data_IF_321022223497
#
_entry.id   IF_321022223497
#
_cell.length_a   1.000
_cell.length_b   1.000
_cell.length_c   1.000
_cell.angle_alpha   90.00
_cell.angle_beta   90.00
_cell.angle_gamma   90.00
#
_symmetry.space_group_name_H-M   'P 1'
#
loop_
_entity.id
_entity.type
_entity.pdbx_description
1 polymer ?
#
# COMPACT_ATOMS: atom_id res chain seq x y z
N UNK A 1 0.40 5.84 -54.60
CA UNK A 1 -0.77 7.01 -54.84
C UNK A 1 -0.09 7.61 -53.96
N UNK A 2 0.31 8.82 -54.52
CA UNK A 2 0.97 10.26 -53.96
C UNK A 2 0.19 11.19 -54.34
N UNK A 3 -0.41 11.92 -52.50
CA UNK A 3 -1.09 12.77 -52.58
C UNK A 3 -0.43 14.01 -53.72
N UNK A 4 -1.37 14.81 -54.74
CA UNK A 4 -0.85 16.07 -55.36
C UNK A 4 -0.42 16.95 -53.96
N UNK A 5 0.18 17.87 -54.29
CA UNK A 5 1.10 18.62 -53.46
C UNK A 5 0.04 19.71 -52.90
N UNK A 6 -0.74 19.98 -53.25
CA UNK A 6 -2.43 21.15 -52.98
C UNK A 6 -2.95 20.55 -52.04
N UNK A 7 -3.17 18.51 -52.11
CA UNK A 7 -4.09 18.61 -51.10
C UNK A 7 -2.80 17.27 -49.85
N UNK A 8 -1.95 17.98 -49.56
CA UNK A 8 -1.23 18.15 -48.27
C UNK A 8 -1.69 18.37 -47.04
N UNK A 9 -2.33 19.62 -47.22
CA UNK A 9 -2.97 20.11 -45.68
C UNK A 9 -4.45 19.75 -45.52
N UNK A 10 -4.69 18.74 -46.20
CA UNK A 10 -5.98 18.09 -45.51
C UNK A 10 -5.91 17.00 -44.98
N UNK A 11 -4.65 16.61 -44.88
CA UNK A 11 -4.41 15.05 -43.82
C UNK A 11 -4.23 15.53 -42.64
N UNK A 12 -3.23 16.30 -42.22
CA UNK A 12 -3.19 17.60 -41.08
C UNK A 12 -4.58 18.02 -40.67
N UNK A 13 -4.97 18.56 -41.35
CA UNK A 13 -6.66 19.22 -41.20
C UNK A 13 -7.82 18.36 -40.61
N UNK A 14 -7.84 16.85 -41.45
CA UNK A 14 -8.68 15.78 -40.62
C UNK A 14 -8.34 15.27 -39.98
N UNK A 15 -6.99 15.31 -39.52
CA UNK A 15 -6.51 14.25 -38.38
C UNK A 15 -7.06 15.02 -37.23
N UNK A 16 -6.56 16.41 -37.29
CA UNK A 16 -7.18 18.03 -36.34
C UNK A 16 -8.16 17.38 -36.14
N UNK A 17 -9.05 17.57 -36.73
CA UNK A 17 -10.63 17.79 -36.71
C UNK A 17 -11.19 16.32 -36.45
N UNK A 18 -10.26 15.05 -36.59
CA UNK A 18 -10.85 14.21 -35.77
C UNK A 18 -10.87 13.92 -34.36
N UNK A 19 -9.55 14.55 -34.24
CA UNK A 19 -8.86 14.39 -32.52
C UNK A 19 -9.72 15.27 -32.22
N UNK A 20 -10.16 16.41 -32.65
CA UNK A 20 -10.51 17.67 -31.37
C UNK A 20 -12.33 16.94 -31.50
N UNK A 21 -12.65 16.46 -32.34
CA UNK A 21 -14.10 15.85 -31.94
C UNK A 21 -14.39 14.74 -31.20
N UNK A 22 -13.13 13.71 -31.25
CA UNK A 22 -13.27 12.67 -29.93
C UNK A 22 -13.46 13.23 -28.53
N UNK A 23 -12.03 14.48 -28.70
CA UNK A 23 -12.21 15.19 -27.13
C UNK A 23 -13.45 16.04 -26.61
N UNK A 24 -14.11 16.38 -27.63
CA UNK A 24 -15.46 17.02 -27.45
C UNK A 24 -16.37 16.30 -26.96
N UNK A 25 -16.56 15.07 -27.59
CA UNK A 25 -17.45 13.98 -26.69
C UNK A 25 -17.51 12.82 -25.61
N UNK A 26 -16.48 12.87 -25.03
CA UNK A 26 -16.16 12.84 -23.59
C UNK A 26 -16.21 13.40 -22.20
N UNK A 27 -16.65 14.20 -22.04
CA UNK A 27 -16.73 15.21 -21.03
C UNK A 27 -18.13 15.08 -20.64
N UNK A 28 -18.85 13.53 -20.46
CA UNK A 28 -20.00 13.39 -19.58
C UNK A 28 -19.30 13.92 -18.20
N UNK A 29 -20.10 15.19 -17.38
CA UNK A 29 -19.70 15.67 -16.78
C UNK A 29 -20.23 14.52 -16.03
N UNK A 30 -19.47 14.40 -14.96
CA UNK A 30 -20.30 13.35 -13.50
C UNK A 30 -21.47 14.28 -12.78
N UNK A 31 -22.70 13.81 -12.90
CA UNK A 31 -23.13 14.61 -12.70
C UNK A 31 -23.44 14.18 -11.04
N UNK A 32 -23.26 12.91 -10.42
CA UNK A 32 -23.24 12.23 -9.36
C UNK A 32 -22.36 12.25 -8.80
N UNK A 33 -22.06 13.40 -7.56
CA UNK A 33 -20.74 13.51 -6.51
C UNK A 33 -21.60 13.28 -5.33
N UNK A 34 -20.80 13.00 -4.76
CA UNK A 34 -21.53 12.10 -3.27
C UNK A 34 -21.30 12.92 -2.64
N UNK A 35 -21.97 13.82 -1.55
CA UNK A 35 -21.76 14.59 -0.34
C UNK A 35 -21.13 14.24 0.38
N UNK A 36 -20.34 15.63 1.08
CA UNK A 36 -18.91 15.38 1.77
C UNK A 36 -19.75 14.27 2.91
N UNK A 37 -20.99 14.43 3.75
CA UNK A 37 -21.06 13.61 4.95
C UNK A 37 -21.52 12.14 4.29
N UNK A 38 -21.65 12.03 3.22
CA UNK A 38 -21.37 10.22 2.41
C UNK A 38 -20.47 9.81 2.20
N UNK A 39 -19.49 10.86 1.95
CA UNK A 39 -18.44 10.51 1.24
C UNK A 39 -17.16 9.77 3.06
N UNK A 40 -17.59 10.99 4.02
CA UNK A 40 -16.90 11.05 5.34
C UNK A 40 -17.52 9.16 5.85
N UNK A 41 -18.77 8.99 5.63
CA UNK A 41 -19.80 7.87 6.40
C UNK A 41 -18.73 6.35 5.68
N UNK A 42 -18.50 6.97 4.47
CA UNK A 42 -18.12 5.98 3.35
C UNK A 42 -16.86 5.20 4.46
N UNK A 43 -15.86 6.73 4.25
CA UNK A 43 -14.41 6.67 4.56
C UNK A 43 -14.31 5.71 6.04
N UNK A 44 -15.55 6.04 7.22
CA UNK A 44 -15.58 5.76 8.56
C UNK A 44 -15.99 4.31 8.57
N UNK A 45 -16.78 3.83 7.70
CA UNK A 45 -17.07 2.31 7.58
C UNK A 45 -15.65 1.87 6.94
N UNK A 46 -15.22 2.22 5.72
CA UNK A 46 -13.86 1.72 5.32
C UNK A 46 -13.07 1.17 6.16
N UNK A 47 -12.63 2.30 7.15
CA UNK A 47 -11.83 2.68 8.44
C UNK A 47 -11.91 1.32 9.44
N UNK A 48 -13.19 1.26 9.76
CA UNK A 48 -13.24 0.12 10.76
C UNK A 48 -13.39 -0.80 10.16
N UNK A 49 -13.86 -1.14 9.01
CA UNK A 49 -13.88 -2.93 8.52
C UNK A 49 -11.88 -2.95 7.80
N UNK A 50 -11.19 -2.28 8.36
CA UNK A 50 -9.79 -2.16 7.48
C UNK A 50 -9.40 -2.44 9.50
N UNK A 51 -9.67 -2.18 10.08
CA UNK A 51 -9.36 -2.06 11.59
C UNK A 51 -9.63 -3.22 11.93
N UNK A 52 -10.91 -3.72 12.09
CA UNK A 52 -11.25 -5.24 11.91
C UNK A 52 -10.35 -5.93 11.56
N UNK A 53 -9.99 -5.97 10.20
CA UNK A 53 -9.33 -6.72 9.47
C UNK A 53 -7.80 -7.19 9.90
N UNK A 54 -7.01 -5.76 10.41
CA UNK A 54 -5.80 -6.01 10.66
C UNK A 54 -5.80 -6.56 12.15
N UNK A 55 -7.03 -6.31 13.37
CA UNK A 55 -7.05 -7.25 14.40
C UNK A 55 -6.88 -8.75 13.92
N UNK A 56 -7.69 -9.35 13.27
CA UNK A 56 -7.93 -10.68 13.09
C UNK A 56 -6.41 -11.42 12.64
N UNK A 57 -5.85 -10.42 11.48
CA UNK A 57 -4.72 -10.69 10.94
C UNK A 57 -3.58 -10.07 11.78
N UNK A 58 -3.19 -10.31 12.66
CA UNK A 58 -2.01 -10.14 13.35
C UNK A 58 -1.08 -11.28 14.11
N UNK A 59 0.03 -10.93 14.05
CA UNK A 59 1.07 -11.75 14.71
C UNK A 59 1.47 -10.76 16.35
N UNK A 60 1.26 -11.78 16.82
CA UNK A 60 2.42 -10.96 18.28
C UNK A 60 3.22 -11.74 18.81
N UNK A 61 4.58 -11.20 18.50
CA UNK A 61 5.56 -11.58 19.20
C UNK A 61 6.31 -10.90 20.49
N UNK A 62 6.96 -11.62 21.69
CA UNK A 62 7.79 -11.38 22.23
C UNK A 62 8.47 -10.28 21.57
N UNK A 63 9.20 -9.25 22.44
CA UNK A 63 10.21 -8.45 21.73
C UNK A 63 11.02 -7.64 23.08
N UNK A 64 12.51 -8.12 23.06
CA UNK A 64 13.40 -7.61 23.94
C UNK A 64 13.08 -5.66 23.95
N UNK A 65 13.60 -4.77 24.78
CA UNK A 65 13.63 -3.85 25.13
C UNK A 65 14.33 -2.53 24.47
N UNK A 66 15.32 -3.38 24.00
CA UNK A 66 16.34 -2.47 22.54
C UNK A 66 15.85 -2.56 21.68
N UNK A 67 14.41 -3.27 21.30
CA UNK A 67 13.97 -3.09 19.81
C UNK A 67 12.53 -1.93 19.96
N UNK A 68 12.77 -0.83 18.93
CA UNK A 68 11.78 -0.08 18.76
C UNK A 68 11.07 -0.35 17.18
N UNK A 69 9.62 0.30 16.88
CA UNK A 69 8.83 -0.15 15.90
C UNK A 69 9.85 0.14 14.52
N UNK A 70 10.89 0.99 14.73
CA UNK A 70 11.42 1.17 13.54
C UNK A 70 12.70 -0.06 12.97
N UNK A 71 13.08 -0.84 14.14
CA UNK A 71 13.79 -1.71 13.88
C UNK A 71 13.33 -3.13 13.31
N UNK A 72 11.69 -2.72 14.13
CA UNK A 72 11.35 -4.36 13.43
C UNK A 72 10.77 -4.25 12.26
N UNK A 73 10.14 -3.26 12.18
CA UNK A 73 9.94 -3.15 10.17
C UNK A 73 11.32 -2.87 9.63
N UNK A 74 12.58 -2.72 9.90
CA UNK A 74 13.78 -3.25 8.75
C UNK A 74 13.96 -4.12 9.25
N UNK A 75 14.01 -5.13 9.85
CA UNK A 75 14.15 -6.48 9.96
C UNK A 75 12.89 -7.51 9.14
N UNK A 76 11.88 -7.05 9.26
CA UNK A 76 9.99 -7.35 8.56
C UNK A 76 11.13 -6.75 6.71
N UNK A 77 11.38 -6.07 6.98
CA UNK A 77 11.96 -5.74 4.95
C UNK A 77 12.73 -7.06 4.89
N UNK A 78 14.03 -6.73 5.37
CA UNK A 78 14.76 -7.64 5.14
C UNK A 78 14.64 -9.08 4.83
N UNK A 79 13.41 -9.58 5.37
CA UNK A 79 12.57 -10.67 5.23
C UNK A 79 11.52 -11.23 4.08
N UNK A 80 11.14 -9.78 3.59
CA UNK A 80 10.69 -9.82 2.36
C UNK A 80 8.35 -9.21 2.63
N UNK A 81 8.64 -9.29 3.78
CA UNK A 81 7.27 -9.51 4.92
C UNK A 81 6.91 -8.08 4.91
N UNK A 82 5.45 -7.73 4.05
CA UNK A 82 4.94 -6.15 3.78
C UNK A 82 3.93 -6.15 5.40
N UNK A 83 4.16 -5.90 6.41
CA UNK A 83 3.24 -5.41 7.34
C UNK A 83 2.12 -4.31 7.12
N UNK A 84 0.99 -4.50 8.11
CA UNK A 84 0.06 -3.13 7.82
C UNK A 84 0.76 -2.40 8.64
N UNK A 85 0.01 -0.78 9.61
CA UNK A 85 1.11 -0.15 10.41
C UNK A 85 0.96 -0.38 11.57
N UNK A 86 2.52 -0.91 11.86
CA UNK A 86 2.91 -1.17 13.07
C UNK A 86 3.30 -0.06 14.47
N UNK A 87 1.74 0.02 15.03
CA UNK A 87 1.82 0.87 16.12
C UNK A 87 2.69 1.42 17.23
N UNK A 88 2.84 0.64 18.52
CA UNK A 88 3.75 0.65 19.38
C UNK A 88 3.62 -0.98 19.88
N UNK A 89 4.73 -0.92 20.58
CA UNK A 89 5.31 -2.30 21.61
C UNK A 89 4.30 -1.72 23.07
N UNK A 90 4.18 -2.87 23.78
CA UNK A 90 3.41 -3.05 24.75
C UNK A 90 3.23 -3.96 25.55
N UNK A 91 3.66 -3.87 26.67
CA UNK A 91 4.07 -5.28 27.34
C UNK A 91 5.10 -6.32 27.02
N UNK A 92 6.23 -5.53 26.30
CA UNK A 92 7.42 -6.84 25.90
C UNK A 92 6.85 -7.61 24.50
N UNK A 93 5.47 -6.88 24.25
CA UNK A 93 4.78 -7.66 22.66
C UNK A 93 5.02 -6.49 21.73
N UNK A 94 5.49 -6.91 20.77
CA UNK A 94 5.24 -5.84 19.20
C UNK A 94 3.72 -6.87 18.82
N UNK A 95 2.98 -6.03 17.94
CA UNK A 95 1.76 -7.09 17.16
C UNK A 95 1.79 -6.23 15.61
N UNK A 96 1.99 -7.27 14.58
CA UNK A 96 2.44 -6.70 13.59
C UNK A 96 1.32 -7.28 12.68
N UNK A 97 0.50 -6.25 12.47
CA UNK A 97 -1.18 -6.15 11.19
C UNK A 97 -0.55 -6.28 10.25
N UNK A 98 -1.83 -7.11 9.73
CA UNK A 98 -1.79 -7.61 7.93
C UNK A 98 -3.10 -6.96 7.61
N UNK A 99 -2.60 -6.79 5.77
CA UNK A 99 -4.23 -6.50 5.66
C UNK A 99 -4.73 -7.67 4.97
N UNK A 100 -4.14 -8.81 5.06
CA UNK A 100 -4.59 -10.31 4.16
C UNK A 100 -3.97 -11.47 5.18
N UNK A 101 -4.91 -12.42 4.74
CA UNK A 101 -4.49 -13.60 5.33
C UNK A 101 -3.62 -14.35 4.51
N UNK A 102 -3.37 -13.73 3.41
CA UNK A 102 -2.02 -14.62 3.08
C UNK A 102 -0.91 -14.57 3.33
N UNK A 103 -0.56 -12.59 3.63
CA UNK A 103 0.87 -12.04 3.97
C UNK A 103 1.04 -12.86 5.37
N UNK A 104 -0.32 -12.72 6.20
CA UNK A 104 0.00 -13.11 7.63
C UNK A 104 0.09 -14.39 7.49
N UNK A 105 0.34 -15.54 6.88
CA UNK A 105 0.13 -16.91 6.73
C UNK A 105 1.87 -16.93 6.62
N UNK A 106 1.96 -15.97 5.73
CA UNK A 106 3.75 -16.59 4.63
C UNK A 106 4.68 -15.75 5.79
N UNK A 107 3.92 -14.83 6.54
CA UNK A 107 4.87 -13.92 7.75
C UNK A 107 5.03 -14.88 8.91
N UNK A 108 3.89 -15.37 9.05
CA UNK A 108 3.91 -16.21 10.15
C UNK A 108 4.71 -17.49 10.12
N UNK A 109 4.59 -18.10 9.04
CA UNK A 109 5.66 -19.26 8.90
C UNK A 109 6.82 -19.11 8.63
N UNK A 110 7.30 -17.92 7.84
CA UNK A 110 8.75 -17.91 7.50
C UNK A 110 9.93 -16.73 8.71
N UNK A 111 8.71 -16.47 10.10
CA UNK A 111 9.37 -15.50 11.18
C UNK A 111 9.61 -16.54 12.67
N UNK A 112 10.62 -16.70 12.72
CA UNK A 112 10.99 -17.53 13.94
C UNK A 112 10.58 -16.56 15.26
N UNK A 113 9.98 -17.11 16.06
CA UNK A 113 9.16 -16.49 17.47
C UNK A 113 10.27 -15.47 18.19
N UNK A 114 11.54 -16.10 18.39
CA UNK A 114 12.43 -15.40 19.30
C UNK A 114 13.18 -14.26 18.21
N UNK A 115 12.85 -14.23 16.92
CA UNK A 115 13.44 -13.34 16.36
C UNK A 115 13.99 -11.67 16.72
N UNK A 116 12.82 -11.27 17.64
CA UNK A 116 12.85 -9.84 18.34
C UNK A 116 14.00 -9.86 19.87
N UNK A 117 14.56 -11.05 19.94
CA UNK A 117 15.49 -11.10 21.31
C UNK A 117 16.48 -10.19 21.46
N UNK A 118 17.27 -10.40 22.69
CA UNK A 118 18.51 -9.16 22.77
C UNK A 118 19.62 -9.65 21.76
N UNK A 119 19.76 -10.94 21.49
CA UNK A 119 20.95 -11.56 20.90
C UNK A 119 20.48 -11.14 19.30
N UNK A 120 19.71 -11.50 18.98
CA UNK A 120 19.58 -11.06 17.55
C UNK A 120 19.14 -9.58 17.30
N UNK A 121 19.25 -9.28 18.15
CA UNK A 121 19.28 -7.49 17.90
C UNK A 121 20.94 -6.75 17.78
N UNK A 122 21.72 -7.48 18.65
CA UNK A 122 23.30 -7.50 17.84
C UNK A 122 23.39 -7.66 17.00
N UNK A 123 22.87 -9.24 16.15
CA UNK A 123 23.25 -9.66 14.71
C UNK A 123 23.19 -8.44 13.76
N UNK A 124 21.95 -7.86 13.90
CA UNK A 124 21.41 -6.95 12.81
C UNK A 124 21.58 -5.91 12.77
N UNK A 125 22.30 -5.15 14.03
CA UNK A 125 22.15 -3.77 13.78
C UNK A 125 23.44 -3.31 14.74
N UNK A 126 24.60 -4.66 15.43
CA UNK A 126 25.80 -3.94 16.07
C UNK A 126 26.71 -4.93 15.38
N UNK A 127 26.35 -5.94 14.05
CA UNK A 127 27.41 -6.46 13.14
C UNK A 127 28.40 -5.55 12.51
N UNK A 128 27.80 -4.20 12.22
CA UNK A 128 28.30 -3.40 11.16
C UNK A 128 29.92 -2.21 11.58
N UNK A 129 29.70 -2.54 13.03
CA UNK A 129 31.22 -2.08 13.77
C UNK A 129 32.73 -2.75 13.38
#
# INVERSE_FOLDING_TARGET
MHLHPDYRYLIPNSITNYFNSIFQHHTSSRTHTRSQPAIQRHNQRRHAKLKLKQQQFSIKRSIDLNWKPIHVKQVLKQHNIKPARIREVRNHIVTIPFNNAKDHDAADTSLPDDIFNSEHFHQYFNAEQ
#
